data_IF_437964893915
#
_entry.id   IF_437964893915
#
_cell.length_a   1.000
_cell.length_b   1.000
_cell.length_c   1.000
_cell.angle_alpha   90.00
_cell.angle_beta   90.00
_cell.angle_gamma   90.00
#
_symmetry.space_group_name_H-M   'P 1'
#
loop_
_entity.id
_entity.type
_entity.pdbx_description
1 polymer ?
#
# COMPACT_ATOMS: atom_id res chain seq x y z
N UNK A 1 18.14 -1.04 6.54
CA UNK A 1 16.79 -1.88 5.98
C UNK A 1 16.49 -1.24 4.68
N UNK A 2 15.96 -1.70 3.93
CA UNK A 2 15.53 -1.29 2.44
C UNK A 2 14.94 -0.42 2.23
N UNK A 3 15.53 0.42 1.14
CA UNK A 3 14.72 1.48 0.89
C UNK A 3 15.11 2.65 -0.62
N UNK A 4 13.84 2.44 -1.24
CA UNK A 4 13.84 3.18 -2.57
C UNK A 4 12.94 1.86 -3.31
N UNK A 5 12.54 1.36 -2.97
CA UNK A 5 11.63 -0.23 -3.69
C UNK A 5 10.33 -0.12 -4.12
N UNK A 6 10.38 -0.40 -5.47
CA UNK A 6 8.71 -0.47 -6.12
C UNK A 6 8.23 -1.94 -5.77
N UNK A 7 7.05 -2.21 -5.25
CA UNK A 7 6.17 -3.52 -5.08
C UNK A 7 5.01 -3.81 -6.25
N UNK A 8 5.14 -4.60 -6.93
CA UNK A 8 3.97 -4.89 -8.05
C UNK A 8 3.99 -6.54 -7.70
N UNK A 9 2.70 -6.88 -8.19
CA UNK A 9 2.13 -7.78 -8.28
C UNK A 9 0.69 -7.64 -9.33
N UNK A 10 -0.06 -9.30 -9.54
CA UNK A 10 -1.16 -9.17 -10.12
C UNK A 10 -2.31 -8.41 -9.48
N UNK A 11 -3.24 -8.15 -9.37
CA UNK A 11 -4.41 -7.76 -8.45
C UNK A 11 -5.23 -9.38 -7.75
N UNK A 12 -5.46 -10.01 -8.49
CA UNK A 12 -6.04 -11.26 -8.20
C UNK A 12 -5.12 -12.00 -7.29
N UNK A 13 -3.96 -11.98 -7.83
CA UNK A 13 -2.73 -12.81 -7.28
C UNK A 13 -2.26 -12.40 -5.57
N UNK A 14 -2.15 -11.03 -5.65
CA UNK A 14 -2.46 -10.35 -4.58
C UNK A 14 -2.89 -10.77 -3.57
N UNK A 15 -3.98 -10.74 -3.45
CA UNK A 15 -5.45 -11.27 -2.74
C UNK A 15 -5.33 -12.65 -2.44
N UNK A 16 -5.03 -13.73 -3.56
CA UNK A 16 -4.58 -14.65 -3.51
C UNK A 16 -3.68 -15.48 -2.56
N UNK A 17 -2.53 -14.59 -2.42
CA UNK A 17 -1.67 -14.87 -2.14
C UNK A 17 -1.59 -14.29 0.06
N UNK A 18 -3.21 -13.73 0.12
CA UNK A 18 -2.49 -13.51 1.41
C UNK A 18 -2.64 -14.28 2.72
N UNK A 19 -1.52 -14.51 3.79
CA UNK A 19 -2.02 -15.58 4.84
C UNK A 19 -2.63 -14.71 5.69
N UNK A 20 -2.48 -13.76 6.24
CA UNK A 20 -3.45 -13.04 7.44
C UNK A 20 -4.04 -11.51 7.19
N UNK A 21 -4.80 -11.42 7.68
CA UNK A 21 -5.55 -9.55 7.53
C UNK A 21 -5.27 -9.21 9.30
N UNK A 22 -5.28 -8.40 9.31
CA UNK A 22 -5.32 -7.36 10.95
C UNK A 22 -6.70 -7.57 11.43
N UNK A 23 -6.69 -7.24 12.52
CA UNK A 23 -7.63 -7.55 13.40
C UNK A 23 -8.82 -5.82 13.60
N UNK A 24 -10.12 -5.66 13.75
CA UNK A 24 -10.45 -4.71 13.77
C UNK A 24 -9.90 -3.68 14.49
N UNK A 25 -9.38 -4.08 15.90
CA UNK A 25 -8.31 -2.98 17.07
C UNK A 25 -7.24 -2.57 16.44
N UNK A 26 -7.12 -3.19 15.36
CA UNK A 26 -5.85 -2.51 14.72
C UNK A 26 -5.93 -1.51 13.76
N UNK A 27 -7.25 -1.85 13.14
CA UNK A 27 -7.74 -0.89 12.52
C UNK A 27 -7.57 0.49 12.35
N UNK A 28 -6.89 1.53 11.39
CA UNK A 28 -6.91 3.15 11.26
C UNK A 28 -7.11 3.99 10.47
N UNK A 29 -7.97 5.10 10.50
CA UNK A 29 -8.30 5.95 9.40
C UNK A 29 -6.87 6.92 9.08
N UNK A 30 -5.99 6.42 7.93
CA UNK A 30 -5.05 7.58 7.69
C UNK A 30 -5.82 8.72 6.57
N UNK A 31 -5.77 9.83 7.16
CA UNK A 31 -6.42 10.89 6.19
C UNK A 31 -5.42 11.41 4.54
N UNK A 32 -5.70 11.32 3.63
CA UNK A 32 -5.28 11.92 2.56
C UNK A 32 -6.92 12.44 1.79
N UNK A 33 -6.51 13.72 1.58
CA UNK A 33 -8.15 14.35 0.98
C UNK A 33 -7.94 13.96 -0.54
N UNK A 34 -7.16 13.16 -1.24
CA UNK A 34 -8.04 13.11 -2.51
C UNK A 34 -7.71 10.94 -3.35
N UNK A 35 -7.79 10.69 -3.73
CA UNK A 35 -7.84 9.32 -4.31
C UNK A 35 -6.46 9.08 -5.24
N UNK A 36 -5.92 10.07 -5.89
CA UNK A 36 -4.89 10.45 -6.59
C UNK A 36 -4.62 9.50 -7.44
N UNK A 37 -5.84 8.57 -7.91
CA UNK A 37 -6.03 7.43 -9.01
C UNK A 37 -5.65 7.84 -10.31
N UNK A 38 -4.61 9.12 -10.79
CA UNK A 38 -4.59 10.03 -12.04
C UNK A 38 -5.49 10.27 -12.89
N UNK A 39 -7.25 10.19 -12.39
CA UNK A 39 -8.11 10.80 -13.01
C UNK A 39 -8.37 12.41 -12.75
N UNK A 40 -9.93 12.83 -13.34
CA UNK A 40 -9.77 14.08 -13.18
C UNK A 40 -10.20 14.23 -11.97
N UNK A 41 -10.01 15.46 -10.96
CA UNK A 41 -10.35 15.88 -10.01
C UNK A 41 -11.46 15.72 -9.49
N UNK A 42 -12.13 14.77 -8.32
CA UNK A 42 -13.46 14.24 -7.85
C UNK A 42 -13.56 15.12 -6.85
N UNK A 43 -14.65 15.02 -6.18
CA UNK A 43 -15.00 15.96 -4.86
C UNK A 43 -15.46 15.04 -4.33
N UNK A 44 -15.15 13.98 -3.04
CA UNK A 44 -16.03 13.02 -2.49
C UNK A 44 -14.98 12.75 -1.05
N UNK A 45 -15.98 12.39 -0.48
CA UNK A 45 -15.64 12.44 0.84
C UNK A 45 -14.43 10.86 1.14
N UNK A 46 -13.12 11.02 1.16
CA UNK A 46 -11.94 9.72 1.21
C UNK A 46 -11.49 10.01 1.73
N UNK A 47 -10.94 8.56 2.40
CA UNK A 47 -10.18 8.06 3.43
C UNK A 47 -9.64 7.19 3.24
N UNK A 48 -8.41 6.67 3.88
CA UNK A 48 -7.54 5.61 3.15
C UNK A 48 -7.08 4.55 4.79
N UNK A 49 -7.88 3.91 4.87
CA UNK A 49 -7.57 2.55 5.95
C UNK A 49 -6.32 1.88 6.06
N UNK A 50 -5.40 1.90 7.18
CA UNK A 50 -4.56 0.53 7.33
C UNK A 50 -4.74 0.09 8.65
N UNK A 51 -3.60 -1.29 8.60
CA UNK A 51 -3.86 -1.63 10.34
C UNK A 51 -2.58 -0.65 10.21
N UNK A 52 -2.79 -0.09 12.42
CA UNK A 52 -1.85 0.20 13.01
C UNK A 52 -0.71 -0.65 12.77
N UNK A 53 0.74 -0.36 12.74
CA UNK A 53 1.98 -1.01 13.26
C UNK A 53 2.36 -0.76 14.61
N UNK A 54 2.23 -1.85 15.43
CA UNK A 54 2.90 -1.57 16.71
C UNK A 54 1.50 -2.25 17.79
N UNK A 55 1.34 -3.72 18.25
CA UNK A 55 1.03 -3.72 19.77
C UNK A 55 1.79 -5.75 19.43
N UNK A 56 2.54 -5.55 20.60
CA UNK A 56 3.25 -7.16 20.54
C UNK A 56 2.27 -7.85 21.32
N UNK A 57 1.09 -8.17 20.28
CA UNK A 57 0.13 -9.35 20.94
C UNK A 57 -0.34 -10.09 19.64
N UNK A 58 0.47 -11.43 19.80
CA UNK A 58 0.12 -12.48 19.17
C UNK A 58 -1.30 -12.43 18.03
N UNK A 59 -1.20 -11.88 17.07
CA UNK A 59 -2.03 -12.01 16.02
C UNK A 59 -1.97 -12.02 14.60
N UNK A 60 -1.58 -12.92 14.50
CA UNK A 60 -1.02 -12.89 12.54
C UNK A 60 -0.94 -11.90 12.23
N UNK A 61 0.41 -11.51 12.19
CA UNK A 61 0.68 -9.83 11.67
C UNK A 61 0.19 -10.71 9.67
N UNK A 62 -0.21 -9.20 8.78
CA UNK A 62 -0.82 -9.41 7.44
C UNK A 62 0.73 -9.38 6.68
N UNK A 63 0.12 -10.53 6.30
CA UNK A 63 1.30 -11.02 5.27
C UNK A 63 1.05 -11.51 3.69
N UNK A 64 1.58 -10.63 2.53
CA UNK A 64 1.49 -11.00 1.46
C UNK A 64 2.59 -12.27 1.28
N UNK A 65 2.55 -13.29 0.38
CA UNK A 65 3.24 -14.00 -0.44
C UNK A 65 3.57 -13.50 -1.53
N UNK A 66 4.89 -14.10 -2.52
CA UNK A 66 4.91 -13.72 -3.89
C UNK A 66 4.46 -12.29 -4.53
N UNK A 67 5.05 -11.13 -3.39
CA UNK A 67 4.84 -10.07 -3.65
C UNK A 67 6.49 -9.57 -4.52
N UNK A 68 6.24 -9.23 -5.74
CA UNK A 68 7.53 -8.68 -6.26
C UNK A 68 8.22 -7.01 -5.94
N UNK A 69 9.39 -7.47 -5.20
CA UNK A 69 10.01 -6.02 -5.07
C UNK A 69 11.04 -5.62 -5.88
N UNK A 70 11.17 -4.98 -6.61
CA UNK A 70 12.21 -3.83 -7.58
C UNK A 70 13.01 -2.71 -6.82
N UNK A 71 14.56 -3.02 -6.93
CA UNK A 71 14.93 -1.58 -6.55
C UNK A 71 14.43 -0.51 -7.54
N UNK A 72 14.87 0.88 -7.62
CA UNK A 72 14.24 1.58 -8.06
C UNK A 72 15.78 2.32 -8.35
N UNK A 73 16.33 2.58 -9.60
CA UNK A 73 17.41 3.20 -9.37
C UNK A 73 17.01 4.32 -9.77
N UNK A 74 17.60 5.65 -9.43
CA UNK A 74 16.90 6.80 -9.57
C UNK A 74 17.55 7.16 -10.65
N UNK A 75 17.43 7.10 -12.22
CA UNK A 75 17.25 8.08 -13.07
C UNK A 75 16.65 9.03 -13.09
N UNK A 76 17.36 9.96 -12.74
CA UNK A 76 17.14 11.73 -13.11
C UNK A 76 16.81 11.91 -14.50
N UNK A 77 15.21 11.57 -14.61
CA UNK A 77 14.62 12.52 -16.16
C UNK A 77 13.28 12.81 -16.19
N UNK A 78 13.39 13.92 -15.73
CA UNK A 78 12.29 14.54 -16.25
C UNK A 78 10.34 14.53 -16.13
N UNK A 79 10.49 14.95 -14.80
CA UNK A 79 8.29 15.18 -14.97
C UNK A 79 8.14 16.06 -16.33
N UNK A 80 7.51 15.59 -16.99
CA UNK A 80 6.45 16.70 -18.23
C UNK A 80 6.69 16.57 -19.56
N UNK A 81 5.37 16.10 -20.25
CA UNK A 81 4.47 15.79 -21.69
C UNK A 81 3.60 14.53 -21.44
N UNK A 82 2.57 14.84 -21.87
CA UNK A 82 1.57 16.08 -21.91
C UNK A 82 0.41 15.98 -21.65
#
# INVERSE_FOLDING_TARGET
MVSDVTYNAITTDFWANLDAIGSQESWRMFGTGGDAKGQPTQTNSISHGRRRFGSRRSWSEPRTRNLTVGVRHRSDTCQTGV
#
